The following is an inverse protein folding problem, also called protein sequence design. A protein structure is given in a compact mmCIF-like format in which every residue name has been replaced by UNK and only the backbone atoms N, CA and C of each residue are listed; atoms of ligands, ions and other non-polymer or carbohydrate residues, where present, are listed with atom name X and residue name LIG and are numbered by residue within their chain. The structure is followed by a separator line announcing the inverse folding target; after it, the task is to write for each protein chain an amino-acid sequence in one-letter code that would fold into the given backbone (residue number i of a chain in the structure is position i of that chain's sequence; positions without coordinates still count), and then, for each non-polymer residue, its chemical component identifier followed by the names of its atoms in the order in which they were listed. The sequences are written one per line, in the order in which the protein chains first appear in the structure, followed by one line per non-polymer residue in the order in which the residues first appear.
data_IF_720816281205
#
_entry.id   IF_720816281205
#
_cell.length_a   1.000
_cell.length_b   1.000
_cell.length_c   1.000
_cell.angle_alpha   90.00
_cell.angle_beta   90.00
_cell.angle_gamma   90.00
#
_symmetry.space_group_name_H-M   'P 1'
#
loop_
_entity.id
_entity.type
_entity.pdbx_description
1 polymer ?
#
# COMPACT_ATOMS: atom_id res chain seq x y z
N UNK A 1 -21.57 -57.22 -5.63
CA UNK A 1 -20.50 -57.29 -6.49
C UNK A 1 -21.15 -55.82 -7.52
N UNK A 2 -22.23 -55.38 -7.81
CA UNK A 2 -22.46 -54.08 -8.26
C UNK A 2 -22.16 -52.40 -8.26
N UNK A 3 -21.64 -52.62 -6.86
CA UNK A 3 -21.52 -50.93 -6.64
C UNK A 3 -19.72 -51.06 -6.57
N UNK A 4 -19.22 -52.36 -6.17
CA UNK A 4 -17.64 -51.67 -6.64
C UNK A 4 -17.24 -51.30 -8.45
N UNK A 5 -17.70 -51.53 -9.29
CA UNK A 5 -17.33 -51.12 -10.27
C UNK A 5 -17.88 -49.34 -10.18
N UNK A 6 -19.15 -49.07 -10.41
CA UNK A 6 -18.93 -47.42 -10.30
C UNK A 6 -18.24 -47.59 -9.36
N UNK A 7 -17.53 -47.39 -7.77
CA UNK A 7 -16.83 -46.38 -7.48
C UNK A 7 -15.84 -46.70 -7.61
N UNK A 8 -14.84 -47.79 -8.37
CA UNK A 8 -13.93 -47.97 -9.27
C UNK A 8 -13.74 -47.37 -10.32
N UNK A 9 -14.65 -46.24 -11.19
CA UNK A 9 -14.32 -45.73 -12.04
C UNK A 9 -14.41 -44.08 -11.49
N UNK A 10 -15.63 -43.81 -10.62
CA UNK A 10 -15.34 -42.54 -10.00
C UNK A 10 -13.94 -42.13 -9.21
N UNK A 11 -13.19 -43.17 -8.66
CA UNK A 11 -11.86 -43.29 -7.77
C UNK A 11 -11.16 -42.94 -9.25
N UNK A 12 -11.11 -43.36 -10.35
CA UNK A 12 -10.17 -42.93 -11.73
C UNK A 12 -10.48 -41.97 -12.66
N UNK A 13 -11.91 -41.16 -12.12
CA UNK A 13 -12.12 -40.18 -13.03
C UNK A 13 -11.69 -38.94 -12.06
N UNK A 14 -11.32 -39.02 -10.85
CA UNK A 14 -11.01 -37.58 -10.22
C UNK A 14 -9.84 -36.63 -10.64
N UNK A 15 -8.93 -37.60 -10.27
CA UNK A 15 -7.31 -37.06 -11.33
C UNK A 15 -7.22 -36.34 -11.99
N UNK A 16 -8.48 -36.99 -13.17
CA UNK A 16 -8.47 -36.60 -14.73
C UNK A 16 -9.28 -35.23 -14.36
N UNK A 17 -10.41 -35.09 -13.54
CA UNK A 17 -10.76 -33.72 -12.92
C UNK A 17 -10.12 -32.30 -12.91
N UNK A 18 -9.06 -32.88 -11.76
CA UNK A 18 -7.93 -32.20 -11.10
C UNK A 18 -7.15 -31.39 -12.28
N UNK A 19 -6.56 -32.30 -13.77
CA UNK A 19 -6.02 -32.00 -14.12
C UNK A 19 -6.74 -30.78 -15.72
N UNK A 20 -7.85 -30.78 -15.15
CA UNK A 20 -8.99 -29.77 -16.26
C UNK A 20 -8.91 -28.63 -15.64
N UNK A 21 -8.53 -28.43 -14.60
CA UNK A 21 -7.75 -26.80 -13.81
C UNK A 21 -6.56 -26.24 -14.56
N UNK A 22 -6.74 -25.31 -15.71
CA UNK A 22 -5.53 -24.90 -15.86
C UNK A 22 -4.99 -23.63 -14.99
N UNK A 23 -5.46 -23.68 -14.20
CA UNK A 23 -5.07 -22.67 -13.14
C UNK A 23 -3.68 -23.33 -12.29
N UNK A 24 -2.41 -22.99 -11.71
CA UNK A 24 -1.45 -23.44 -10.88
C UNK A 24 -2.10 -23.08 -9.54
N UNK A 25 -1.70 -24.02 -8.64
CA UNK A 25 -1.72 -24.03 -7.12
C UNK A 25 -1.21 -22.73 -6.99
N UNK A 26 -1.72 -21.45 -6.58
CA UNK A 26 -1.52 -20.21 -5.68
C UNK A 26 -0.32 -19.94 -4.55
N UNK A 27 0.31 -20.23 -4.53
CA UNK A 27 1.40 -20.10 -3.31
C UNK A 27 1.40 -18.74 -2.86
N UNK A 28 0.10 -18.61 -2.00
CA UNK A 28 -0.15 -17.34 -0.93
C UNK A 28 1.38 -16.76 -0.51
N UNK A 29 2.14 -17.76 0.32
CA UNK A 29 3.47 -17.09 0.64
C UNK A 29 4.26 -16.78 0.26
N UNK A 30 4.29 -17.30 -1.25
CA UNK A 30 5.64 -16.71 -2.17
C UNK A 30 5.08 -15.51 -2.96
N UNK A 31 4.09 -15.12 -3.17
CA UNK A 31 3.58 -14.29 -4.16
C UNK A 31 3.47 -13.23 -2.74
N UNK A 32 3.19 -12.96 -1.43
CA UNK A 32 3.36 -12.16 -0.24
C UNK A 32 5.09 -12.25 -0.06
N UNK A 33 5.64 -12.74 0.06
CA UNK A 33 7.75 -12.72 -0.06
C UNK A 33 7.76 -11.51 -1.67
N UNK A 34 7.16 -11.98 -2.40
CA UNK A 34 7.47 -11.13 -3.90
C UNK A 34 7.03 -9.71 -3.35
N UNK A 35 5.76 -9.52 -2.82
CA UNK A 35 4.82 -8.54 -3.01
C UNK A 35 5.82 -7.59 -1.52
N UNK A 36 6.60 -8.20 -0.51
CA UNK A 36 7.60 -7.87 0.04
C UNK A 36 8.43 -6.56 -0.31
N UNK A 37 9.10 -7.69 -1.29
CA UNK A 37 10.29 -7.16 -2.37
C UNK A 37 9.90 -6.18 -3.06
N UNK A 38 9.00 -6.46 -3.79
CA UNK A 38 8.20 -5.26 -4.78
C UNK A 38 8.69 -3.75 -4.09
N UNK A 39 7.80 -4.18 -2.51
CA UNK A 39 7.14 -2.59 -2.04
C UNK A 39 8.84 -2.29 -1.06
N UNK A 40 9.49 -3.03 -1.03
CA UNK A 40 10.41 -2.33 -0.28
C UNK A 40 11.51 -1.25 -1.40
N UNK A 41 11.68 -2.47 -2.57
CA UNK A 41 12.14 -1.22 -3.46
C UNK A 41 11.58 0.27 -3.91
N UNK A 42 9.73 -0.50 -3.79
CA UNK A 42 9.01 1.00 -4.45
C UNK A 42 9.37 2.08 -3.15
N UNK A 43 9.43 2.02 -1.97
CA UNK A 43 9.71 3.05 -0.99
C UNK A 43 10.55 3.51 -1.32
N UNK A 44 12.00 2.55 -1.47
CA UNK A 44 13.02 3.27 -1.14
C UNK A 44 13.72 3.72 -3.08
N UNK A 45 12.79 3.54 -3.99
CA UNK A 45 12.79 3.95 -5.02
C UNK A 45 11.97 5.79 -4.84
N UNK A 46 10.93 5.64 -4.30
CA UNK A 46 10.36 6.94 -3.72
C UNK A 46 10.67 7.66 -3.27
N UNK A 47 11.90 7.35 -2.14
CA UNK A 47 12.86 8.31 -1.16
C UNK A 47 14.31 8.49 -1.82
N UNK A 48 14.30 8.15 -2.99
CA UNK A 48 16.07 8.37 -3.91
C UNK A 48 16.97 7.58 -2.59
N UNK A 49 16.76 6.67 -1.65
CA UNK A 49 17.25 5.73 -1.14
C UNK A 49 18.19 4.66 -1.68
N UNK A 50 19.20 3.98 -1.50
CA UNK A 50 19.76 3.05 -2.11
C UNK A 50 19.42 1.87 -1.29
N UNK A 51 19.45 2.47 -0.05
CA UNK A 51 19.21 1.27 1.38
C UNK A 51 18.69 1.97 2.45
N UNK A 52 17.90 1.22 3.16
CA UNK A 52 17.53 1.59 4.18
C UNK A 52 18.32 2.52 5.47
N UNK A 53 18.50 3.85 5.50
CA UNK A 53 18.95 4.07 6.61
C UNK A 53 18.97 3.40 8.24
N UNK A 54 20.14 3.84 8.83
CA UNK A 54 20.39 3.08 10.29
C UNK A 54 19.33 3.42 11.38
N UNK A 55 19.00 1.92 12.28
CA UNK A 55 18.43 2.14 13.20
C UNK A 55 19.01 2.84 14.04
N UNK A 56 20.27 3.15 14.18
CA UNK A 56 21.03 4.14 15.22
C UNK A 56 20.70 5.48 15.36
N UNK A 57 20.49 6.06 14.15
CA UNK A 57 20.00 7.52 13.58
C UNK A 57 18.85 7.72 13.62
N UNK A 58 17.64 6.99 14.34
CA UNK A 58 16.35 7.40 15.02
C UNK A 58 16.60 7.59 16.35
N UNK A 59 15.99 8.89 16.45
CA UNK A 59 15.45 9.79 17.93
C UNK A 59 14.27 8.48 18.25
N UNK A 60 14.63 8.83 19.72
CA UNK A 60 13.87 8.10 20.65
C UNK A 60 11.95 8.13 20.71
N UNK A 61 12.29 9.55 20.89
CA UNK A 61 10.54 10.62 20.35
C UNK A 61 10.24 11.31 19.08
N UNK A 62 9.41 10.88 19.13
CA UNK A 62 9.30 12.01 17.51
C UNK A 62 9.10 13.96 18.16
N UNK A 63 9.30 14.43 17.93
CA UNK A 63 8.70 15.70 18.50
C UNK A 63 7.05 16.02 17.59
N UNK A 64 6.75 17.09 18.72
CA UNK A 64 5.31 17.16 18.45
C UNK A 64 4.48 17.90 17.47
N UNK A 65 5.89 18.56 16.89
CA UNK A 65 5.42 19.60 15.75
C UNK A 65 5.45 18.71 14.17
N UNK A 66 6.04 17.92 14.30
CA UNK A 66 6.02 16.40 12.66
C UNK A 66 4.77 15.70 13.43
N UNK A 67 5.08 15.46 14.64
CA UNK A 67 3.26 14.94 14.68
C UNK A 67 2.11 15.64 14.12
N UNK A 68 2.05 16.58 14.34
CA UNK A 68 0.58 18.01 13.81
C UNK A 68 1.43 18.10 12.07
N UNK A 69 2.48 18.12 11.97
CA UNK A 69 2.32 17.94 10.60
C UNK A 69 1.80 16.68 9.60
N UNK A 70 2.52 15.37 10.12
CA UNK A 70 1.98 14.03 9.96
C UNK A 70 0.18 14.02 9.94
N UNK A 71 -0.38 14.54 11.14
CA UNK A 71 -1.69 14.20 11.21
C UNK A 71 -2.69 14.75 10.13
N UNK A 72 -2.23 16.23 9.91
CA UNK A 72 -2.38 16.85 9.26
C UNK A 72 -2.57 16.78 7.76
N UNK A 73 -1.30 15.82 7.32
CA UNK A 73 -1.23 15.34 5.71
C UNK A 73 -1.63 14.55 5.52
N UNK A 74 -1.71 13.72 6.79
CA UNK A 74 -2.74 12.21 6.07
C UNK A 74 -4.40 12.74 6.20
N UNK A 75 -5.21 13.69 7.24
CA UNK A 75 -6.17 13.85 6.44
C UNK A 75 -6.53 14.50 5.36
N UNK A 76 -5.61 15.18 4.91
CA UNK A 76 -5.67 16.53 4.23
C UNK A 76 -5.54 15.23 2.71
N UNK A 77 -4.47 14.26 2.58
CA UNK A 77 -4.76 13.58 2.12
C UNK A 77 -5.96 12.36 1.43
N UNK A 78 -6.42 11.82 3.17
CA UNK A 78 -7.94 11.26 2.86
C UNK A 78 -8.63 12.17 2.32
N UNK A 79 -8.96 13.08 2.83
CA UNK A 79 -10.22 14.16 1.84
C UNK A 79 -9.96 14.31 0.57
N UNK A 80 -8.51 14.22 0.35
CA UNK A 80 -8.36 14.69 -1.13
C UNK A 80 -8.63 13.07 -1.90
N UNK A 81 -8.37 12.11 -1.50
CA UNK A 81 -8.81 10.39 -1.99
C UNK A 81 -10.43 10.22 -2.31
N UNK A 82 -10.93 10.70 -1.25
CA UNK A 82 -12.44 10.74 -1.09
C UNK A 82 -13.14 12.05 -2.25
N UNK A 83 -12.81 12.80 -2.10
CA UNK A 83 -12.91 13.69 -3.46
C UNK A 83 -12.62 13.13 -4.98
N UNK A 84 -11.59 12.52 -4.88
CA UNK A 84 -11.23 12.07 -6.40
C UNK A 84 -12.40 10.93 -6.54
N UNK A 85 -12.68 10.13 -6.01
CA UNK A 85 -13.26 8.99 -5.60
C UNK A 85 -14.92 9.32 -6.16
N UNK A 86 -15.63 10.85 -5.11
CA UNK A 86 -16.98 11.33 -5.55
C UNK A 86 -17.04 11.75 -6.84
N UNK A 87 -15.96 12.30 -7.88
CA UNK A 87 -15.56 13.06 -9.10
C UNK A 87 -15.57 12.00 -10.27
N UNK A 88 -15.03 10.27 -9.34
CA UNK A 88 -14.62 9.35 -10.42
C UNK A 88 -13.51 10.03 -11.15
N UNK A 89 -12.46 10.30 -10.86
CA UNK A 89 -11.11 11.11 -11.39
C UNK A 89 -10.09 9.96 -11.16
N UNK A 90 -10.05 9.44 -12.45
CA UNK A 90 -8.51 8.62 -12.58
C UNK A 90 -7.20 9.66 -12.88
N UNK A 91 -6.47 9.27 -11.19
CA UNK A 91 -5.19 10.04 -10.89
C UNK A 91 -4.86 10.81 -12.18
N UNK A 92 -4.77 12.02 -11.83
CA UNK A 92 -3.54 12.44 -13.02
C UNK A 92 -2.64 12.93 -12.48
N UNK A 93 -1.19 12.71 -13.38
CA UNK A 93 -0.38 13.08 -13.12
C UNK A 93 0.65 13.63 -11.78
N UNK A 94 0.55 12.33 -11.13
CA UNK A 94 1.47 12.28 -10.06
C UNK A 94 2.88 12.21 -10.17
N UNK A 95 3.62 13.04 -9.43
CA UNK A 95 5.11 12.62 -9.47
C UNK A 95 5.76 11.80 -8.95
N UNK A 96 6.57 11.03 -9.71
CA UNK A 96 7.04 9.60 -9.10
C UNK A 96 7.45 9.10 -7.57
N UNK A 97 8.48 10.29 -7.36
CA UNK A 97 9.11 10.37 -6.17
C UNK A 97 8.52 10.98 -4.84
N UNK A 98 9.24 10.85 -3.98
CA UNK A 98 8.17 11.70 -2.61
C UNK A 98 8.62 13.60 -2.51
N UNK A 99 7.59 13.44 -1.61
CA UNK A 99 7.71 15.48 -1.79
C UNK A 99 7.56 15.86 -0.04
N UNK A 100 8.97 16.17 -0.13
CA UNK A 100 8.95 16.85 1.55
C UNK A 100 7.33 17.74 1.59
N UNK A 101 7.11 17.56 3.01
CA UNK A 101 5.70 18.62 3.27
C UNK A 101 5.98 19.22 4.62
N UNK A 102 5.91 20.29 4.60
CA UNK A 102 5.83 21.93 5.08
C UNK A 102 4.15 22.08 5.90
N UNK A 103 4.55 22.84 6.53
CA UNK A 103 3.31 23.69 7.07
C UNK A 103 3.91 24.76 7.64
N UNK A 104 3.06 26.19 7.15
CA UNK A 104 3.35 27.35 7.66
C UNK A 104 1.82 27.83 7.85
N UNK A 105 2.02 28.39 9.15
CA UNK A 105 1.03 29.53 10.01
C UNK A 105 1.24 30.53 9.49
N UNK A 106 -0.58 30.97 9.26
CA UNK A 106 -0.42 32.66 9.30
C UNK A 106 -0.93 33.29 10.09
N UNK A 107 -0.61 34.43 10.28
CA UNK A 107 -0.67 35.28 10.88
C UNK A 107 -1.92 35.85 10.68
N UNK A 108 -2.69 35.69 12.19
CA UNK A 108 -4.36 36.58 12.48
C UNK A 108 -4.52 37.77 11.37
N UNK A 109 -5.61 37.75 10.56
CA UNK A 109 -6.03 39.58 10.36
C UNK A 109 -6.06 40.25 10.92
N UNK A 110 -6.47 40.20 12.44
CA UNK A 110 -6.31 40.85 13.47
C UNK A 110 -4.89 42.11 13.45
N UNK A 111 -3.83 41.45 12.93
CA UNK A 111 -2.62 41.92 13.15
C UNK A 111 -2.66 43.35 12.17
N UNK A 112 -3.56 43.44 11.29
CA UNK A 112 -3.33 44.35 10.46
C UNK A 112 -4.46 45.80 10.57
N UNK A 113 -5.12 45.34 11.49
CA UNK A 113 -5.91 46.43 11.87
C UNK A 113 -5.02 47.62 12.91
N UNK A 114 -3.78 47.31 14.02
CA UNK A 114 -3.29 47.74 14.76
C UNK A 114 -1.62 48.75 14.16
N UNK A 115 -2.19 48.33 12.87
CA UNK A 115 -1.48 50.04 12.33
C UNK A 115 -2.09 50.84 10.97
#
# INVERSE_FOLDING_TARGET
MSVLLPVLLLLASAPAALAFSTCPSLDLELYRRRRIEAIRGQILSKLQLTEAPDPDDIPDEVPLETLILYNSTRDMLRESAHRQELLCQRGSSWEYYAKEMWRLDMIPASYRESK
#
